data_IF_072776185620
#
_entry.id   IF_072776185620
#
_cell.length_a   1.000
_cell.length_b   1.000
_cell.length_c   1.000
_cell.angle_alpha   90.00
_cell.angle_beta   90.00
_cell.angle_gamma   90.00
#
_symmetry.space_group_name_H-M   'P 1'
#
loop_
_entity.id
_entity.type
_entity.pdbx_description
1 polymer ?
#
# COMPACT_ATOMS: atom_id res chain seq x y z
N UNK A 1 7.84 26.78 16.05
CA UNK A 1 6.80 26.48 14.99
C UNK A 1 7.55 25.02 14.79
N UNK A 2 6.61 23.97 14.97
CA UNK A 2 7.05 22.61 14.91
C UNK A 2 7.54 22.21 13.49
N UNK A 3 8.39 21.92 13.52
CA UNK A 3 9.03 21.36 12.20
C UNK A 3 8.23 20.09 11.36
N UNK A 4 7.06 20.40 10.65
CA UNK A 4 5.64 19.72 10.39
C UNK A 4 6.53 19.38 8.98
N UNK A 5 6.78 18.26 8.42
CA UNK A 5 7.25 17.36 7.53
C UNK A 5 6.35 18.12 6.19
N UNK A 6 7.08 17.98 4.98
CA UNK A 6 6.44 18.34 4.04
C UNK A 6 5.60 17.11 3.51
N UNK A 7 4.68 17.54 2.64
CA UNK A 7 3.18 16.73 2.51
C UNK A 7 3.55 15.57 1.38
N UNK A 8 4.65 15.99 0.81
CA UNK A 8 5.77 14.49 -0.39
C UNK A 8 5.96 14.12 0.77
N UNK A 9 7.13 14.44 2.16
CA UNK A 9 7.48 13.26 2.91
C UNK A 9 6.74 12.50 3.26
N UNK A 10 5.40 12.84 3.70
CA UNK A 10 4.25 12.57 4.87
C UNK A 10 3.63 11.44 3.74
N UNK A 11 3.36 11.73 2.25
CA UNK A 11 3.04 10.99 1.70
C UNK A 11 3.37 9.65 1.24
N UNK A 12 5.05 10.01 1.42
CA UNK A 12 5.87 8.86 1.59
C UNK A 12 5.87 7.80 2.73
N UNK A 13 6.12 8.49 3.85
CA UNK A 13 6.84 7.96 5.02
C UNK A 13 5.54 7.05 5.73
N UNK A 14 3.99 7.98 6.01
CA UNK A 14 2.70 7.52 6.59
C UNK A 14 2.45 6.21 6.74
N UNK A 15 1.97 6.18 5.07
CA UNK A 15 1.75 4.56 4.21
C UNK A 15 2.82 3.59 5.31
N UNK A 16 3.50 3.49 5.58
CA UNK A 16 4.68 2.52 6.23
C UNK A 16 4.64 2.43 7.66
N UNK A 17 4.42 3.77 7.92
CA UNK A 17 4.45 3.97 9.73
C UNK A 17 2.97 3.01 9.98
N UNK A 18 1.83 3.51 8.70
CA UNK A 18 0.46 2.80 9.10
C UNK A 18 0.72 0.93 8.95
N UNK A 19 1.50 0.79 8.16
CA UNK A 19 1.46 -1.02 8.15
C UNK A 19 2.56 -1.22 9.07
N UNK A 20 3.09 -0.65 9.59
CA UNK A 20 4.14 -1.34 10.56
C UNK A 20 3.30 -0.90 11.98
N UNK A 21 2.71 -0.16 12.15
CA UNK A 21 1.53 0.16 12.82
C UNK A 21 0.67 -1.10 13.38
N UNK A 22 -0.43 -1.33 12.33
CA UNK A 22 -1.21 -2.56 12.24
C UNK A 22 -0.66 -4.03 12.22
N UNK A 23 0.78 -4.37 11.77
CA UNK A 23 1.08 -5.44 11.83
C UNK A 23 1.67 -5.68 13.24
N UNK A 24 1.99 -4.51 14.40
CA UNK A 24 2.36 -4.93 15.47
C UNK A 24 1.26 -5.19 17.03
N UNK A 25 0.40 -4.55 15.91
CA UNK A 25 -1.02 -4.22 16.64
C UNK A 25 -1.85 -5.87 16.56
N UNK A 26 -1.62 -6.35 14.79
CA UNK A 26 -1.80 -7.97 15.09
C UNK A 26 -1.18 -8.78 15.59
N UNK A 27 0.89 -8.26 15.56
CA UNK A 27 1.17 -9.38 16.51
C UNK A 27 1.07 -9.82 17.98
N UNK A 28 0.74 -8.66 18.66
CA UNK A 28 0.38 -8.28 20.10
C UNK A 28 -1.24 -9.06 20.35
N UNK A 29 -2.22 -9.10 19.33
CA UNK A 29 -3.37 -10.21 19.48
C UNK A 29 -3.21 -11.09 18.94
N UNK A 30 -2.08 -11.76 18.14
CA UNK A 30 -1.90 -13.17 18.10
C UNK A 30 -1.66 -14.06 19.23
N UNK A 31 -1.62 -13.37 20.01
CA UNK A 31 -1.07 -13.95 21.67
C UNK A 31 -2.78 -14.36 22.04
N UNK A 32 -3.81 -13.89 21.56
CA UNK A 32 -5.42 -14.04 22.07
C UNK A 32 -5.66 -15.66 21.47
N UNK A 33 -5.56 -16.71 21.91
CA UNK A 33 -6.15 -17.84 20.86
C UNK A 33 -7.22 -18.47 21.05
N UNK A 34 -8.51 -17.49 22.33
CA UNK A 34 -9.74 -17.86 22.55
C UNK A 34 -10.54 -16.76 21.81
N UNK A 35 -9.92 -16.02 21.23
CA UNK A 35 -10.68 -14.95 20.05
C UNK A 35 -10.01 -15.64 18.62
N UNK A 36 -9.44 -16.67 18.43
CA UNK A 36 -8.90 -16.39 16.89
C UNK A 36 -9.71 -17.92 15.82
N UNK A 37 -9.91 -17.41 15.20
CA UNK A 37 -10.99 -18.38 13.87
C UNK A 37 -10.08 -19.44 13.26
N UNK A 38 -8.92 -19.45 13.51
CA UNK A 38 -8.22 -20.36 12.87
C UNK A 38 -6.74 -20.98 14.46
N UNK A 39 -6.81 -22.13 14.25
CA UNK A 39 -5.89 -22.80 15.23
C UNK A 39 -4.68 -22.39 15.12
N UNK A 40 -3.31 -22.49 15.71
CA UNK A 40 -2.13 -22.04 15.36
C UNK A 40 -1.45 -22.53 14.76
N UNK A 41 -2.31 -24.37 14.68
CA UNK A 41 -1.32 -25.77 13.99
C UNK A 41 -1.88 -25.13 12.49
N UNK A 42 -3.22 -25.05 12.19
CA UNK A 42 -3.60 -24.89 11.23
C UNK A 42 -3.12 -23.80 10.08
N UNK A 43 -3.02 -22.99 10.74
CA UNK A 43 -1.81 -21.12 10.15
C UNK A 43 -0.54 -21.96 10.42
N UNK A 44 0.56 -23.06 11.46
CA UNK A 44 1.53 -22.70 10.90
C UNK A 44 1.73 -24.09 9.87
N UNK A 45 0.80 -24.53 9.35
CA UNK A 45 0.67 -25.96 8.38
C UNK A 45 0.60 -25.02 7.11
N UNK A 46 -0.60 -24.20 7.04
CA UNK A 46 -0.39 -23.23 5.40
C UNK A 46 0.02 -22.52 5.16
N UNK A 47 0.84 -21.78 6.33
CA UNK A 47 1.71 -20.54 6.06
C UNK A 47 3.11 -21.19 5.83
N UNK A 48 3.55 -21.41 4.60
CA UNK A 48 4.73 -22.41 4.10
C UNK A 48 5.92 -21.34 4.33
N UNK A 49 5.52 -19.46 4.37
CA UNK A 49 6.71 -18.82 4.66
C UNK A 49 6.89 -18.55 5.78
N UNK A 50 8.74 -18.27 6.27
CA UNK A 50 8.80 -17.99 7.43
C UNK A 50 8.34 -16.39 7.54
N UNK A 51 8.66 -15.76 9.07
CA UNK A 51 8.34 -14.58 9.31
C UNK A 51 9.06 -13.56 8.90
N UNK A 52 10.87 -13.86 8.54
CA UNK A 52 11.64 -13.67 7.99
C UNK A 52 11.75 -12.80 6.42
N UNK A 53 11.51 -13.98 5.93
CA UNK A 53 10.92 -13.67 4.59
C UNK A 53 9.93 -13.09 3.69
N UNK A 54 8.88 -12.89 5.26
CA UNK A 54 7.85 -12.16 5.08
C UNK A 54 8.18 -10.24 5.02
N UNK A 55 8.94 -10.09 6.42
CA UNK A 55 9.52 -9.16 6.35
C UNK A 55 10.72 -8.59 5.42
N UNK A 56 11.16 -9.00 5.06
CA UNK A 56 12.32 -8.64 3.48
C UNK A 56 11.51 -8.88 2.22
N UNK A 57 10.16 -9.60 1.75
CA UNK A 57 9.26 -8.81 1.03
C UNK A 57 8.74 -7.98 1.48
N UNK A 58 8.58 -7.28 2.65
CA UNK A 58 7.47 -6.15 2.81
C UNK A 58 8.61 -4.57 2.47
N UNK A 59 10.01 -5.30 3.34
CA UNK A 59 10.93 -3.96 2.63
C UNK A 59 11.30 -4.21 1.37
N UNK A 60 11.32 -5.14 1.01
CA UNK A 60 11.17 -4.51 -0.73
C UNK A 60 9.68 -4.16 -1.94
N UNK A 61 8.53 -4.19 -1.27
CA UNK A 61 7.65 -3.48 -1.36
C UNK A 61 7.82 -2.19 -1.12
N UNK A 62 8.08 -1.68 0.27
CA UNK A 62 7.88 -0.79 0.87
C UNK A 62 9.08 0.47 -0.32
N UNK A 63 10.82 -0.59 -0.74
CA UNK A 63 11.08 0.07 -1.12
C UNK A 63 11.13 0.55 -2.50
N UNK A 64 10.33 -0.05 -3.10
CA UNK A 64 9.91 0.28 -4.90
C UNK A 64 8.90 1.33 -4.42
N UNK A 65 7.38 1.14 -3.21
CA UNK A 65 6.50 2.20 -3.28
C UNK A 65 7.56 3.54 -3.25
N UNK A 66 8.34 3.57 -2.11
CA UNK A 66 8.96 4.77 -1.48
C UNK A 66 9.49 5.43 -2.90
N UNK A 67 9.82 4.68 -3.69
CA UNK A 67 10.62 4.97 -5.02
C UNK A 67 9.57 5.46 -5.94
N UNK A 68 8.82 4.66 -6.42
CA UNK A 68 7.49 5.17 -6.75
C UNK A 68 6.65 6.53 -6.88
N UNK A 69 6.73 6.36 -5.66
CA UNK A 69 6.04 8.15 -5.03
C UNK A 69 7.09 9.07 -4.97
N UNK A 70 8.10 8.92 -4.74
CA UNK A 70 9.43 9.68 -5.12
C UNK A 70 9.44 10.37 -6.64
N UNK A 71 9.55 9.44 -7.47
CA UNK A 71 9.50 9.51 -8.89
C UNK A 71 8.17 10.86 -9.26
N UNK A 72 6.98 10.04 -8.25
CA UNK A 72 5.91 10.60 -9.46
C UNK A 72 5.95 12.11 -8.56
N UNK A 73 6.08 12.43 -7.63
CA UNK A 73 6.09 13.80 -6.49
C UNK A 73 7.23 14.68 -7.52
N UNK A 74 8.43 14.34 -7.65
CA UNK A 74 9.33 15.01 -8.21
C UNK A 74 8.86 15.51 -9.75
N UNK A 75 7.99 14.56 -10.78
CA UNK A 75 7.56 15.14 -12.15
C UNK A 75 6.14 15.89 -11.46
N UNK A 76 5.71 15.80 -10.40
CA UNK A 76 4.19 16.39 -9.97
C UNK A 76 4.89 17.76 -9.65
N UNK A 77 6.15 18.32 -9.38
CA UNK A 77 6.94 19.38 -8.09
C UNK A 77 6.96 20.53 -9.28
N UNK A 78 8.23 19.50 -10.44
CA UNK A 78 7.85 20.58 -11.97
C UNK A 78 6.81 21.29 -12.13
N UNK A 79 5.83 20.85 -12.04
CA UNK A 79 4.54 21.24 -13.21
C UNK A 79 3.96 22.07 -11.78
N UNK A 80 4.17 22.41 -11.22
CA UNK A 80 3.50 22.87 -9.79
C UNK A 80 3.87 24.08 -9.61
N UNK A 81 5.17 24.51 -10.43
CA UNK A 81 5.66 25.96 -9.88
C UNK A 81 5.14 26.67 -10.56
N UNK A 82 4.34 26.22 -11.47
CA UNK A 82 3.47 27.27 -12.65
C UNK A 82 1.93 27.81 -12.03
N UNK A 83 1.41 27.18 -10.61
CA UNK A 83 0.34 27.06 -10.06
C UNK A 83 -0.44 28.15 -9.38
N UNK A 84 -0.51 29.22 -9.46
CA UNK A 84 -0.67 29.88 -7.81
C UNK A 84 -2.22 28.85 -6.92
N UNK A 85 -1.28 29.62 -4.97
CA UNK A 85 -2.53 28.56 -4.25
C UNK A 85 -3.65 29.25 -4.20
N UNK A 86 -4.92 28.60 -5.50
CA UNK A 86 -6.02 28.53 -5.45
C UNK A 86 -6.41 27.49 -4.60
N UNK A 87 -7.53 28.14 -3.43
CA UNK A 87 -7.73 27.31 -2.37
C UNK A 87 -8.95 26.24 -3.62
N UNK A 88 -9.15 24.90 -3.70
CA UNK A 88 -9.56 24.06 -3.95
C UNK A 88 -10.86 23.60 -2.86
N UNK A 89 -12.07 24.04 -3.80
CA UNK A 89 -13.20 23.99 -2.85
C UNK A 89 -13.36 22.29 -2.76
N UNK A 90 -14.04 21.81 -1.57
CA UNK A 90 -14.03 20.39 -1.11
C UNK A 90 -15.00 19.72 -1.68
N UNK A 91 -15.54 20.42 -2.55
CA UNK A 91 -16.28 19.51 -3.24
C UNK A 91 -16.21 18.91 -5.13
N UNK A 92 -14.63 20.05 -4.98
CA UNK A 92 -13.66 19.08 -6.25
C UNK A 92 -12.78 17.94 -5.75
N UNK A 93 -12.51 18.75 -4.55
CA UNK A 93 -11.67 17.31 -3.93
C UNK A 93 -12.22 16.07 -3.63
N UNK A 94 -13.68 16.20 -3.04
CA UNK A 94 -14.55 14.76 -3.22
C UNK A 94 -14.63 14.16 -4.40
N UNK A 95 -14.94 14.80 -5.67
CA UNK A 95 -15.02 14.21 -6.52
C UNK A 95 -13.91 14.04 -7.36
N UNK A 96 -12.75 14.85 -7.05
CA UNK A 96 -11.36 13.84 -7.43
C UNK A 96 -11.12 12.60 -7.52
N UNK A 97 -11.29 12.41 -5.21
CA UNK A 97 -11.62 11.18 -4.67
C UNK A 97 -12.00 10.08 -5.01
N UNK A 98 -13.59 10.29 -5.24
CA UNK A 98 -14.24 9.37 -6.12
C UNK A 98 -14.24 9.19 -7.01
N UNK A 99 -13.50 9.89 -8.49
CA UNK A 99 -12.81 9.71 -9.94
C UNK A 99 -12.02 8.84 -9.68
N UNK A 100 -10.87 9.18 -8.50
CA UNK A 100 -9.55 8.59 -7.89
C UNK A 100 -9.67 7.72 -7.73
N UNK A 101 -10.70 7.08 -6.85
CA UNK A 101 -11.10 5.68 -6.41
C UNK A 101 -11.99 4.64 -7.74
N UNK A 102 -12.57 4.91 -8.44
CA UNK A 102 -13.36 4.38 -9.63
C UNK A 102 -12.30 4.46 -10.36
N UNK A 103 -11.53 4.62 -11.08
CA UNK A 103 -10.22 4.64 -11.64
C UNK A 103 -9.16 3.72 -11.06
N UNK A 104 -8.83 3.63 -10.21
CA UNK A 104 -7.68 2.60 -9.27
C UNK A 104 -8.40 1.45 -9.32
N UNK A 105 -9.94 1.55 -8.37
CA UNK A 105 -10.57 -0.32 -8.54
C UNK A 105 -10.38 -0.50 -9.93
N UNK A 106 -10.92 0.01 -10.80
CA UNK A 106 -10.97 -0.55 -12.23
C UNK A 106 -10.11 -0.91 -12.82
N UNK A 107 -8.64 -0.07 -12.93
CA UNK A 107 -7.36 -0.56 -13.28
C UNK A 107 -7.37 -1.58 -12.54
N UNK A 108 -6.75 -2.41 -11.40
CA UNK A 108 -6.98 -3.03 -10.00
C UNK A 108 -7.41 -4.25 -10.63
N UNK A 109 -8.77 -4.72 -11.37
CA UNK A 109 -9.92 -5.08 -11.14
C UNK A 109 -9.15 -6.14 -12.90
N UNK A 110 -8.98 -5.03 -13.73
CA UNK A 110 -8.27 -5.37 -14.70
C UNK A 110 -7.21 -6.01 -15.04
N UNK A 111 -5.92 -5.70 -14.23
CA UNK A 111 -4.60 -6.35 -13.77
C UNK A 111 -4.66 -7.35 -13.50
N UNK A 112 -5.51 -7.56 -12.52
CA UNK A 112 -5.87 -8.57 -11.51
C UNK A 112 -6.61 -9.66 -12.64
N UNK A 113 -7.77 -9.69 -13.35
CA UNK A 113 -8.19 -10.50 -14.14
C UNK A 113 -7.01 -10.86 -15.59
N UNK A 114 -6.32 -9.95 -15.81
CA UNK A 114 -5.19 -10.07 -16.81
C UNK A 114 -4.32 -11.26 -16.05
N UNK A 115 -3.78 -10.83 -14.87
CA UNK A 115 -2.82 -11.61 -13.95
C UNK A 115 -3.12 -13.64 -14.30
N UNK A 116 -4.64 -13.67 -14.20
CA UNK A 116 -5.21 -14.84 -14.04
C UNK A 116 -5.48 -15.59 -15.40
N UNK A 117 -5.79 -14.45 -16.40
CA UNK A 117 -5.62 -15.17 -17.50
C UNK A 117 -4.39 -15.63 -18.67
N UNK A 118 -3.60 -14.94 -17.86
CA UNK A 118 -2.08 -15.34 -18.62
C UNK A 118 -1.29 -16.22 -17.76
N UNK A 119 -0.95 -17.17 -18.17
CA UNK A 119 -0.68 -18.54 -17.49
C UNK A 119 1.05 -18.07 -17.02
N UNK A 120 1.72 -17.26 -17.67
CA UNK A 120 3.07 -17.10 -17.20
C UNK A 120 3.28 -15.70 -15.98
N UNK A 121 1.96 -14.44 -16.52
CA UNK A 121 1.69 -14.00 -14.83
C UNK A 121 1.27 -14.29 -13.70
N UNK A 122 0.68 -15.51 -14.10
CA UNK A 122 -0.34 -16.24 -13.23
C UNK A 122 0.80 -16.99 -12.16
N UNK A 123 1.34 -17.68 -12.59
CA UNK A 123 2.62 -18.30 -12.10
C UNK A 123 3.85 -17.72 -11.33
N UNK A 124 3.89 -16.45 -11.87
CA UNK A 124 5.28 -15.47 -11.55
C UNK A 124 5.05 -14.79 -10.70
N UNK A 125 4.03 -14.00 -10.76
CA UNK A 125 3.30 -12.67 -10.08
C UNK A 125 1.85 -13.03 -9.20
N UNK A 126 1.30 -13.40 -9.45
CA UNK A 126 -0.10 -13.83 -9.13
C UNK A 126 -0.07 -14.92 -8.20
N UNK A 127 0.22 -16.10 -8.49
CA UNK A 127 0.53 -16.98 -7.64
C UNK A 127 0.66 -16.94 -6.06
N UNK A 128 1.87 -16.52 -5.86
CA UNK A 128 2.46 -15.84 -4.19
C UNK A 128 1.38 -15.29 -3.65
N UNK A 129 0.23 -14.19 -4.08
CA UNK A 129 -0.97 -14.18 -3.75
C UNK A 129 -1.83 -14.96 -2.66
#
# INVERSE_FOLDING_TARGET
>A
MENVPSDELLGIVVPIGVYWTYSGIYMMLGSLEKYRLHSRKDEDIKNLVSKREVVNGVLAQQLVQATVAFLLFKVSKNSSEIASTVQTPFIVLARQFFIGMFVIDTWQYFWHRYMHSNKFLYRHIHSWH
#
